data_IF_906382276652
#
_entry.id   IF_906382276652
#
_cell.length_a   1.000
_cell.length_b   1.000
_cell.length_c   1.000
_cell.angle_alpha   90.00
_cell.angle_beta   90.00
_cell.angle_gamma   90.00
#
_symmetry.space_group_name_H-M   'P 1'
#
loop_
_entity.id
_entity.type
_entity.pdbx_description
1 polymer ?
#
# COMPACT_ATOMS: atom_id res chain seq x y z
N UNK A 1 -10.50 19.48 8.33
CA UNK A 1 -9.59 18.13 7.61
C UNK A 1 -8.21 18.61 7.96
N UNK A 2 -7.74 17.96 8.14
CA UNK A 2 -5.88 18.23 8.67
C UNK A 2 -4.97 16.74 8.18
N UNK A 3 -4.43 16.84 6.93
CA UNK A 3 -3.74 15.90 6.50
C UNK A 3 -2.21 16.66 6.79
N UNK A 4 -1.49 15.10 7.29
CA UNK A 4 -0.25 15.12 7.88
C UNK A 4 0.86 14.38 7.19
N UNK A 5 2.38 14.80 7.19
CA UNK A 5 2.93 13.34 6.52
C UNK A 5 3.08 11.97 6.76
N UNK A 6 3.11 12.17 7.89
CA UNK A 6 3.14 10.42 8.83
C UNK A 6 1.80 10.13 7.96
N UNK A 7 0.88 10.42 8.61
CA UNK A 7 -0.66 9.71 7.60
C UNK A 7 -0.83 9.36 6.11
N UNK A 8 -0.31 10.88 5.59
CA UNK A 8 -0.28 10.62 3.74
C UNK A 8 0.30 9.46 3.71
N UNK A 9 1.52 9.09 4.03
CA UNK A 9 2.89 8.16 3.97
C UNK A 9 2.21 7.08 4.19
N UNK A 10 1.49 6.79 5.40
CA UNK A 10 0.67 5.46 5.21
C UNK A 10 -0.52 5.13 4.31
N UNK A 11 -1.35 6.17 4.26
CA UNK A 11 -2.03 5.74 3.35
C UNK A 11 -1.39 5.76 1.73
N UNK A 12 -0.71 5.72 1.78
CA UNK A 12 -0.20 5.62 0.15
C UNK A 12 0.49 4.51 0.32
N UNK A 13 1.39 3.95 1.27
CA UNK A 13 1.56 2.31 1.86
C UNK A 13 0.70 1.80 1.35
N UNK A 14 -0.75 1.69 2.35
CA UNK A 14 -1.73 1.32 2.14
C UNK A 14 -2.22 0.80 1.03
N UNK A 15 -2.42 1.91 0.34
CA UNK A 15 -3.32 1.72 -1.34
C UNK A 15 -1.96 1.10 -2.17
N UNK A 16 -0.66 1.16 -1.92
CA UNK A 16 0.44 0.47 -2.79
C UNK A 16 -0.05 -0.95 -2.42
N UNK A 17 -0.22 -1.16 -1.43
CA UNK A 17 -0.68 -2.54 -0.69
C UNK A 17 -1.61 -3.48 -1.39
N UNK A 18 -2.65 -2.64 -1.32
CA UNK A 18 -4.17 -3.37 -2.18
C UNK A 18 -3.98 -3.58 -3.46
N UNK A 19 -3.22 -2.58 -4.18
CA UNK A 19 -2.53 -2.93 -5.57
C UNK A 19 -2.00 -3.87 -5.59
N UNK A 20 -0.50 -4.13 -4.87
CA UNK A 20 0.36 -5.01 -5.07
C UNK A 20 -0.75 -7.01 -4.35
N UNK A 21 -1.59 -6.44 -3.71
CA UNK A 21 -2.29 -7.94 -3.84
C UNK A 21 -2.81 -8.38 -4.71
N UNK A 22 -4.40 -7.24 -5.14
CA UNK A 22 -4.82 -7.45 -6.37
C UNK A 22 -4.02 -8.21 -7.61
N UNK A 23 -3.13 -7.34 -7.37
CA UNK A 23 -2.20 -7.91 -8.95
C UNK A 23 -1.76 -9.70 -8.57
N UNK A 24 -1.65 -10.48 -7.95
CA UNK A 24 -1.47 -11.51 -7.44
C UNK A 24 -2.91 -12.33 -7.99
N UNK A 25 -3.92 -11.83 -8.37
CA UNK A 25 -5.35 -12.82 -8.79
C UNK A 25 -5.59 -12.18 -10.00
N UNK A 26 -4.90 -11.41 -10.62
CA UNK A 26 -5.48 -11.03 -12.28
C UNK A 26 -5.03 -11.72 -12.96
N UNK A 27 -6.02 -12.74 -13.81
CA UNK A 27 -5.39 -13.16 -15.17
C UNK A 27 -5.23 -12.59 -16.44
N UNK A 28 -5.62 -10.90 -16.75
CA UNK A 28 -6.01 -10.66 -17.35
C UNK A 28 -6.51 -8.94 -17.03
N UNK A 29 -5.53 -7.93 -17.98
CA UNK A 29 -5.34 -6.76 -17.23
C UNK A 29 -5.09 -6.19 -15.87
N UNK A 30 -4.42 -5.69 -15.72
CA UNK A 30 -3.74 -5.39 -14.28
C UNK A 30 -2.82 -3.83 -14.32
N UNK A 31 -2.51 -3.37 -15.97
CA UNK A 31 -1.92 -2.22 -15.90
C UNK A 31 -1.58 -0.80 -15.07
N UNK A 32 -3.22 -0.98 -14.55
CA UNK A 32 -3.64 0.33 -13.96
C UNK A 32 -2.99 0.47 -12.29
N UNK A 33 -3.23 -1.04 -11.71
CA UNK A 33 -2.93 -1.39 -10.33
C UNK A 33 -1.38 -1.24 -10.31
N UNK A 34 -0.49 -1.78 -11.37
CA UNK A 34 0.76 -1.92 -11.39
C UNK A 34 1.67 -0.57 -11.26
N UNK A 35 0.76 0.16 -12.65
CA UNK A 35 1.20 1.65 -12.31
C UNK A 35 0.94 2.27 -10.78
N UNK A 36 -0.01 2.06 -10.34
CA UNK A 36 -0.41 2.82 -9.37
C UNK A 36 0.02 2.49 -7.79
N UNK A 37 0.30 1.05 -7.68
CA UNK A 37 1.50 0.19 -7.07
C UNK A 37 2.97 0.61 -6.77
N UNK A 38 3.10 1.14 -8.01
CA UNK A 38 4.56 1.70 -8.44
C UNK A 38 4.46 3.12 -7.56
N UNK A 39 3.54 3.88 -8.05
CA UNK A 39 3.86 5.58 -7.56
C UNK A 39 3.16 5.72 -6.22
N UNK A 40 2.10 4.97 -5.65
CA UNK A 40 2.16 4.59 -4.20
C UNK A 40 2.98 4.53 -3.51
N UNK A 41 3.56 3.53 -3.68
CA UNK A 41 5.12 2.37 -3.34
C UNK A 41 5.70 4.00 -3.19
N UNK A 42 6.29 4.63 -4.26
CA UNK A 42 7.23 5.63 -4.20
C UNK A 42 7.08 6.69 -2.92
N UNK A 43 6.12 6.97 -3.43
CA UNK A 43 5.51 8.35 -2.91
C UNK A 43 5.31 8.15 -1.16
N UNK A 44 4.81 6.96 -0.80
CA UNK A 44 4.70 6.58 0.77
C UNK A 44 5.81 6.52 1.73
N UNK A 45 6.70 5.79 0.40
CA UNK A 45 7.94 5.86 1.34
C UNK A 45 9.23 7.09 1.35
N UNK A 46 8.64 8.21 0.05
CA UNK A 46 9.14 9.43 0.24
C UNK A 46 8.79 10.10 1.55
N UNK A 47 7.48 10.11 1.62
CA UNK A 47 6.92 10.55 2.74
C UNK A 47 7.30 10.56 4.34
N UNK A 48 7.10 9.19 3.96
CA UNK A 48 7.63 8.65 5.56
C UNK A 48 9.09 8.95 5.53
N UNK A 49 10.00 8.47 4.59
CA UNK A 49 11.63 8.72 4.59
C UNK A 49 11.99 10.72 5.08
N UNK A 50 11.03 11.47 4.24
CA UNK A 50 10.80 12.88 4.88
C UNK A 50 10.42 12.93 6.41
N UNK A 51 9.86 12.00 6.84
CA UNK A 51 9.10 12.22 8.26
C UNK A 51 10.12 11.92 9.48
N UNK A 52 10.48 10.94 8.79
CA UNK A 52 12.21 10.31 9.58
C UNK A 52 12.89 11.73 9.45
N UNK A 53 13.63 12.17 8.40
CA UNK A 53 14.49 13.37 8.70
C UNK A 53 13.71 14.89 9.34
N UNK A 54 12.31 14.74 9.74
CA UNK A 54 11.72 16.18 10.05
C UNK A 54 11.49 15.70 11.77
N UNK A 55 11.29 14.21 12.30
CA UNK A 55 11.58 13.68 13.61
C UNK A 55 13.15 14.50 14.19
N UNK A 56 14.08 14.53 13.06
CA UNK A 56 15.35 14.83 13.85
C UNK A 56 15.40 16.39 13.59
N UNK A 57 15.26 16.70 12.38
CA UNK A 57 15.11 19.01 12.17
C UNK A 57 13.99 18.68 11.12
N UNK A 58 13.35 19.55 11.13
CA UNK A 58 12.40 20.33 10.37
C UNK A 58 12.92 21.10 8.82
N UNK A 59 14.34 21.45 9.05
CA UNK A 59 14.71 22.21 8.17
C UNK A 59 16.06 20.65 6.76
N UNK A 60 15.90 19.69 7.33
CA UNK A 60 16.16 18.36 6.84
C UNK A 60 15.30 18.00 5.93
N UNK A 61 14.49 18.33 5.54
CA UNK A 61 13.30 17.93 4.70
C UNK A 61 13.05 19.06 3.44
N UNK A 62 14.13 20.12 3.37
CA UNK A 62 13.74 20.97 2.58
C UNK A 62 15.34 21.14 1.70
N UNK A 63 14.88 21.63 0.24
CA UNK A 63 16.06 21.33 -0.73
C UNK A 63 17.47 22.48 0.04
N UNK A 64 16.67 24.01 0.06
CA UNK A 64 17.25 24.94 0.10
C UNK A 64 16.76 25.15 2.19
N UNK A 65 18.38 25.01 2.33
CA UNK A 65 17.92 25.05 4.11
C UNK A 65 17.80 26.85 4.40
N UNK A 66 18.51 27.87 3.57
CA UNK A 66 18.52 28.99 3.52
C UNK A 66 16.93 30.19 3.52
N UNK A 67 17.02 28.97 2.29
CA UNK A 67 15.30 29.88 1.83
C UNK A 67 14.16 29.22 2.83
N UNK A 68 14.27 28.11 3.23
CA UNK A 68 13.29 27.34 5.10
C UNK A 68 13.58 28.60 5.90
N UNK A 69 14.99 28.79 6.30
CA UNK A 69 14.74 30.08 7.44
C UNK A 69 14.35 31.21 6.83
N UNK A 70 14.64 31.66 5.58
CA UNK A 70 13.91 32.92 5.65
C UNK A 70 12.49 33.09 5.44
N UNK A 71 11.54 31.49 4.89
CA UNK A 71 10.32 31.58 5.27
C UNK A 71 9.90 31.03 6.72
N UNK A 72 10.89 30.68 7.52
CA UNK A 72 10.52 30.35 8.64
C UNK A 72 10.51 31.90 9.91
N UNK A 73 11.65 32.86 9.43
CA UNK A 73 11.31 34.19 10.22
C UNK A 73 10.12 34.91 9.24
N UNK A 74 9.60 34.70 8.49
CA UNK A 74 8.86 35.33 7.96
C UNK A 74 7.11 34.83 8.40
N UNK A 75 7.51 33.82 8.85
CA UNK A 75 5.89 33.00 9.26
C UNK A 75 6.09 33.57 10.77
N UNK A 76 7.27 33.29 11.23
CA UNK A 76 7.16 33.77 13.22
C UNK A 76 6.96 35.80 13.30
N UNK A 77 6.95 36.29 12.09
CA UNK A 77 6.82 37.85 12.15
C UNK A 77 5.23 37.55 12.29
N UNK A 78 4.55 37.19 11.38
CA UNK A 78 3.29 36.91 10.97
C UNK A 78 2.18 36.78 12.19
N UNK A 79 3.06 35.37 13.15
CA UNK A 79 2.10 35.36 14.57
C UNK A 79 0.55 34.04 14.15
N UNK A 80 1.06 34.04 12.89
CA UNK A 80 -0.44 33.43 12.36
C UNK A 80 -0.10 31.91 12.25
N UNK A 81 -0.81 31.25 13.29
CA UNK A 81 -0.88 29.54 13.43
C UNK A 81 -1.07 28.91 12.07
N UNK A 82 -2.38 29.31 11.40
CA UNK A 82 -2.60 28.78 10.13
C UNK A 82 -2.08 28.87 9.16
N UNK A 83 -0.94 29.33 9.16
CA UNK A 83 0.13 29.46 8.03
C UNK A 83 1.12 28.37 8.32
N UNK A 84 1.64 28.46 6.59
CA UNK A 84 2.91 27.35 7.00
C UNK A 84 4.18 28.09 6.21
N UNK A 85 5.34 27.53 6.53
CA UNK A 85 6.54 28.06 5.50
C UNK A 85 5.97 28.43 4.30
N UNK A 86 5.41 27.04 3.33
CA UNK A 86 5.18 27.33 2.11
C UNK A 86 4.29 28.76 1.73
N UNK A 87 3.35 28.91 3.07
CA UNK A 87 2.75 30.49 2.50
C UNK A 87 3.22 31.51 2.37
N UNK A 88 4.62 31.15 2.79
CA UNK A 88 5.62 32.28 2.91
C UNK A 88 6.49 32.38 2.05
N UNK A 89 6.98 31.16 1.35
CA UNK A 89 7.56 31.39 0.27
C UNK A 89 7.21 30.30 -0.79
N UNK A 90 6.94 30.39 -1.90
CA UNK A 90 6.15 29.84 -2.56
C UNK A 90 7.17 28.60 -3.63
N UNK A 91 8.23 29.47 -3.80
CA UNK A 91 9.40 28.77 -4.49
C UNK A 91 9.80 27.10 -3.48
N UNK A 92 9.71 27.11 -2.63
CA UNK A 92 10.44 26.42 -1.69
C UNK A 92 10.23 24.70 -1.58
N UNK A 93 11.23 24.32 -2.19
CA UNK A 93 11.23 22.64 -2.54
C UNK A 93 11.88 21.79 -1.48
N UNK A 94 11.02 20.38 -1.32
CA UNK A 94 11.22 19.23 -0.35
C UNK A 94 11.84 18.64 -1.49
N UNK A 95 13.58 18.16 -0.43
CA UNK A 95 14.11 16.68 -1.27
C UNK A 95 13.46 15.72 -2.05
N UNK A 96 13.35 15.81 -2.85
CA UNK A 96 13.05 13.77 -3.12
C UNK A 96 13.17 12.91 -2.48
N UNK A 97 13.09 11.38 -3.08
CA UNK A 97 13.17 9.87 -2.28
C UNK A 97 15.11 9.81 -1.96
N UNK A 98 15.45 10.27 -3.57
CA UNK A 98 17.21 9.80 -3.43
C UNK A 98 18.03 10.37 -2.40
N UNK A 99 17.37 11.90 -2.45
CA UNK A 99 17.73 12.76 -0.97
C UNK A 99 17.49 13.06 0.13
N UNK A 100 16.23 12.24 -0.10
CA UNK A 100 15.87 11.70 1.76
C UNK A 100 16.80 10.36 2.06
N UNK A 101 17.16 9.67 0.87
CA UNK A 101 17.94 8.35 2.03
C UNK A 101 19.11 8.57 1.95
N UNK A 102 19.78 9.74 1.15
CA UNK A 102 21.19 10.33 1.47
C UNK A 102 21.65 10.72 2.82
N UNK A 103 19.87 12.03 3.05
CA UNK A 103 20.18 12.64 4.13
C UNK A 103 20.32 11.58 5.28
N UNK A 104 19.20 10.58 5.32
CA UNK A 104 18.73 9.62 6.44
C UNK A 104 20.24 8.74 6.99
N UNK A 105 21.44 8.45 5.69
CA UNK A 105 22.86 7.72 6.03
C UNK A 105 23.74 8.57 6.83
N UNK A 106 23.32 10.04 5.86
CA UNK A 106 24.48 10.60 6.30
C UNK A 106 24.62 12.15 6.79
N UNK A 107 23.71 12.60 7.12
CA UNK A 107 23.32 13.74 8.07
C UNK A 107 22.65 12.76 9.78
N UNK A 108 21.76 11.89 9.49
CA UNK A 108 21.31 10.89 10.74
C UNK A 108 21.47 9.81 11.36
N UNK A 109 22.95 9.40 10.34
CA UNK A 109 23.69 8.13 11.06
C UNK A 109 22.56 6.96 11.19
N UNK A 110 21.73 6.42 10.34
CA UNK A 110 20.84 5.77 9.76
C UNK A 110 21.33 5.32 9.15
N UNK A 111 21.65 3.93 9.19
CA UNK A 111 21.92 2.89 8.30
C UNK A 111 20.35 1.95 7.66
N UNK A 112 20.19 2.52 6.19
CA UNK A 112 19.55 1.76 5.38
C UNK A 112 19.87 0.37 5.04
N UNK A 113 18.79 -0.75 5.21
CA UNK A 113 19.49 -1.79 5.01
C UNK A 113 19.68 -2.02 2.97
N UNK A 114 20.25 -2.66 2.96
CA UNK A 114 21.25 -2.80 1.46
C UNK A 114 19.86 -3.10 0.40
N UNK A 115 19.00 -4.44 1.05
CA UNK A 115 17.76 -4.87 0.08
C UNK A 115 17.00 -3.86 -0.55
N UNK A 116 16.56 -3.34 0.97
CA UNK A 116 15.62 -2.12 0.71
C UNK A 116 15.73 -1.06 -0.19
N UNK A 117 16.92 -0.82 0.26
CA UNK A 117 17.73 0.80 -0.99
C UNK A 117 18.03 0.24 -2.34
N UNK A 118 18.33 -0.82 -2.64
CA UNK A 118 18.54 -1.74 -3.92
C UNK A 118 17.20 -1.68 -4.75
N UNK A 119 15.99 -2.40 -3.77
CA UNK A 119 14.81 -2.64 -4.51
C UNK A 119 13.92 -1.15 -4.73
N UNK A 120 13.96 0.00 -3.75
CA UNK A 120 13.34 1.15 -3.73
C UNK A 120 14.01 1.80 -4.85
N UNK A 121 15.37 1.93 -5.11
CA UNK A 121 16.10 2.29 -6.44
C UNK A 121 15.60 2.03 -7.82
N UNK A 122 15.44 0.72 -7.82
CA UNK A 122 14.33 -0.16 -8.87
C UNK A 122 13.06 0.57 -9.17
N UNK A 123 12.50 0.78 -8.22
CA UNK A 123 10.83 0.98 -8.08
C UNK A 123 10.85 2.47 -8.69
N UNK A 124 12.11 3.03 -7.92
CA UNK A 124 12.26 4.60 -8.16
C UNK A 124 12.45 4.81 -9.64
N UNK A 125 13.12 4.10 -10.67
CA UNK A 125 13.54 4.18 -11.60
C UNK A 125 12.55 4.18 -12.63
N UNK A 126 11.67 2.91 -12.71
CA UNK A 126 10.27 1.87 -12.96
C UNK A 126 9.20 3.35 -12.93
N UNK A 127 9.21 3.70 -12.03
CA UNK A 127 8.47 5.22 -11.53
C UNK A 127 9.10 6.26 -12.45
N UNK A 128 9.76 6.77 -12.78
CA UNK A 128 10.24 7.72 -13.31
C UNK A 128 9.78 7.40 -14.87
N UNK A 129 10.55 6.33 -15.56
CA UNK A 129 9.70 5.85 -16.68
C UNK A 129 8.17 6.30 -16.92
N UNK A 130 7.24 5.29 -15.77
CA UNK A 130 5.67 5.94 -16.05
C UNK A 130 5.29 7.26 -16.39
N UNK A 131 5.96 7.77 -15.43
CA UNK A 131 5.65 8.86 -14.89
C UNK A 131 5.97 10.40 -16.63
N UNK A 132 7.39 9.89 -16.83
CA UNK A 132 8.01 10.66 -17.53
C UNK A 132 8.06 10.68 -19.18
N UNK A 133 8.08 8.83 -19.15
CA UNK A 133 8.33 8.85 -20.54
C UNK A 133 7.10 7.58 -21.01
N UNK A 134 7.38 6.46 -21.79
CA UNK A 134 7.03 5.45 -21.88
C UNK A 134 7.86 3.71 -21.45
N UNK A 135 6.72 3.41 -20.76
CA UNK A 135 7.16 1.80 -20.75
C UNK A 135 6.92 0.97 -21.28
N UNK A 136 7.53 -0.23 -21.93
CA UNK A 136 6.76 -1.02 -22.25
C UNK A 136 7.91 -2.31 -21.45
N UNK A 137 7.31 -3.37 -21.14
CA UNK A 137 6.90 -4.30 -19.68
C UNK A 137 6.85 -5.43 -21.18
N UNK A 138 8.01 -6.58 -21.01
CA UNK A 138 7.49 -8.18 -21.08
C UNK A 138 6.86 -9.08 -20.00
N UNK A 139 6.28 -9.88 -20.27
CA UNK A 139 5.65 -10.52 -18.93
C UNK A 139 6.43 -11.16 -17.91
N UNK A 140 7.91 -11.41 -18.64
CA UNK A 140 8.80 -11.51 -17.30
C UNK A 140 9.26 -10.35 -16.22
N UNK A 141 9.24 -9.47 -17.51
CA UNK A 141 9.48 -7.70 -16.29
C UNK A 141 8.48 -7.30 -15.36
N UNK A 142 7.22 -7.91 -15.96
CA UNK A 142 6.28 -7.94 -15.04
C UNK A 142 5.93 -8.40 -13.98
N UNK A 143 6.43 -9.64 -14.28
CA UNK A 143 6.30 -10.68 -12.82
C UNK A 143 7.67 -10.27 -12.03
N UNK A 144 9.11 -10.10 -12.52
CA UNK A 144 10.11 -9.28 -11.67
C UNK A 144 9.69 -8.16 -11.29
N UNK A 145 8.73 -7.04 -11.51
CA UNK A 145 8.47 -5.85 -11.14
C UNK A 145 7.26 -5.65 -9.92
N UNK A 146 6.23 -7.03 -10.70
CA UNK A 146 5.54 -7.49 -8.93
C UNK A 146 6.34 -7.79 -7.89
N UNK A 147 7.29 -8.94 -7.96
CA UNK A 147 8.11 -9.29 -7.39
C UNK A 147 9.07 -7.86 -6.50
N UNK A 148 9.76 -7.30 -6.93
CA UNK A 148 10.08 -6.45 -6.88
C UNK A 148 9.69 -5.41 -6.07
N UNK A 149 8.34 -5.08 -5.94
CA UNK A 149 7.17 -4.36 -5.53
C UNK A 149 6.72 -4.97 -4.29
N UNK A 150 6.64 -6.10 -4.13
CA UNK A 150 6.55 -6.85 -2.69
C UNK A 150 7.91 -7.20 -1.94
N UNK A 151 9.06 -7.21 -2.15
CA UNK A 151 9.77 -7.30 -1.91
C UNK A 151 10.17 -5.96 -0.94
N UNK A 152 10.23 -4.67 -2.21
CA UNK A 152 10.07 -3.32 -1.86
C UNK A 152 9.61 -2.54 -0.32
N UNK A 153 8.31 -3.45 -0.57
CA UNK A 153 7.25 -2.90 0.39
C UNK A 153 7.32 -3.57 1.78
N UNK A 154 7.89 -5.02 1.86
CA UNK A 154 8.27 -5.46 2.90
C UNK A 154 9.16 -4.93 3.94
N UNK A 155 10.20 -4.53 3.09
CA UNK A 155 11.47 -4.12 3.74
C UNK A 155 11.07 -3.07 4.19
N UNK A 156 10.58 -1.79 3.04
CA UNK A 156 10.25 -0.59 3.59
C UNK A 156 9.46 -0.67 4.89
N UNK A 157 8.60 -1.47 4.65
CA UNK A 157 7.31 -1.43 6.48
C UNK A 157 8.47 -1.87 7.56
N UNK A 158 9.03 -2.77 7.40
CA UNK A 158 10.41 -3.13 8.11
C UNK A 158 11.21 -2.12 8.83
N UNK A 159 11.71 -1.39 7.58
CA UNK A 159 12.90 -0.02 8.21
C UNK A 159 11.99 0.62 8.49
N UNK A 160 10.77 0.93 8.05
CA UNK A 160 10.06 2.53 8.63
C UNK A 160 9.46 2.21 10.39
N UNK A 161 9.03 1.09 10.45
CA UNK A 161 8.74 0.37 11.68
C UNK A 161 9.69 0.65 12.63
N UNK A 162 10.99 0.73 12.16
CA UNK A 162 12.26 1.03 13.50
C UNK A 162 12.22 2.02 13.82
N UNK A 163 11.57 3.17 13.17
CA UNK A 163 12.05 4.63 13.15
C UNK A 163 11.45 5.49 13.09
N UNK A 164 9.62 4.99 13.27
CA UNK A 164 8.53 5.61 13.15
C UNK A 164 7.72 4.95 14.33
N UNK A 165 7.45 5.52 15.23
CA UNK A 165 6.41 5.05 16.27
C UNK A 165 5.10 5.01 15.77
N UNK A 166 4.20 3.87 16.25
CA UNK A 166 3.12 3.69 16.00
C UNK A 166 2.46 3.75 14.23
N UNK A 167 3.61 3.20 13.43
CA UNK A 167 3.37 3.35 12.16
C UNK A 167 2.31 2.13 11.61
N UNK A 168 2.48 1.05 12.56
CA UNK A 168 1.75 -0.12 12.28
C UNK A 168 -0.02 0.04 12.46
N UNK A 169 -0.02 1.27 13.42
CA UNK A 169 -1.24 1.36 13.54
C UNK A 169 -2.32 1.66 12.22
N UNK A 170 -1.56 2.80 11.88
CA UNK A 170 -1.79 3.42 10.03
C UNK A 170 -1.70 2.33 9.45
N UNK A 171 -0.94 1.42 9.06
CA UNK A 171 -0.63 0.27 8.04
C UNK A 171 -1.64 -0.88 8.49
N UNK A 172 -2.34 -1.25 10.07
CA UNK A 172 -2.54 -1.92 9.86
C UNK A 172 -4.33 -2.06 9.26
N UNK A 173 -4.74 -1.18 9.25
CA UNK A 173 -6.51 -0.45 8.74
C UNK A 173 -6.35 -1.29 7.09
N UNK A 174 -5.05 -1.21 6.57
CA UNK A 174 -5.35 -2.01 4.82
C UNK A 174 -4.51 -3.41 4.92
N UNK A 175 -3.97 -3.91 5.91
CA UNK A 175 -3.83 -5.53 6.00
C UNK A 175 -5.05 -6.15 6.36
N UNK A 176 -6.23 -5.92 6.78
CA UNK A 176 -7.82 -6.11 7.25
C UNK A 176 -8.89 -5.46 6.46
N UNK A 177 -8.82 -4.20 5.71
CA UNK A 177 -9.58 -4.16 5.09
C UNK A 177 -10.40 -4.73 3.70
N UNK A 178 -11.61 -5.41 4.12
CA UNK A 178 -12.51 -5.62 2.95
C UNK A 178 -13.31 -4.34 2.45
N UNK A 179 -13.08 -4.35 1.22
CA UNK A 179 -13.51 -3.27 0.65
C UNK A 179 -14.86 -3.79 0.51
N UNK A 180 -15.83 -3.15 0.43
CA UNK A 180 -17.80 -3.24 0.57
C UNK A 180 -17.91 -3.80 -0.76
N UNK A 181 -17.01 -4.04 -2.28
CA UNK A 181 -17.31 -4.82 -3.43
C UNK A 181 -16.67 -6.40 -2.51
N UNK A 182 -15.39 -6.55 -2.24
CA UNK A 182 -15.17 -7.72 -1.64
C UNK A 182 -15.69 -8.29 -0.62
N UNK A 183 -15.93 -7.52 0.45
CA UNK A 183 -17.24 -8.28 0.90
C UNK A 183 -18.29 -8.68 0.18
N UNK A 184 -19.07 -7.87 -0.42
CA UNK A 184 -20.38 -8.62 -1.45
C UNK A 184 -20.11 -9.65 -2.20
N UNK A 185 -18.96 -9.76 -3.07
CA UNK A 185 -18.21 -10.64 -3.77
C UNK A 185 -18.06 -12.39 -2.66
N UNK A 186 -17.25 -12.22 -1.19
CA UNK A 186 -17.18 -12.99 -0.25
C UNK A 186 -18.34 -13.66 0.05
N UNK A 187 -19.56 -12.79 0.21
CA UNK A 187 -20.80 -13.15 0.50
C UNK A 187 -21.47 -13.67 -0.30
N UNK A 188 -21.52 -13.41 -1.69
CA UNK A 188 -22.08 -14.17 -2.87
C UNK A 188 -21.51 -15.37 -2.97
N UNK A 189 -19.99 -15.69 -2.57
CA UNK A 189 -19.84 -16.69 -3.21
C UNK A 189 -20.06 -17.72 -1.77
N UNK A 190 -20.25 -17.15 -0.82
CA UNK A 190 -20.64 -18.24 0.35
C UNK A 190 -21.93 -18.42 0.26
N UNK A 191 -22.74 -17.56 -0.09
CA UNK A 191 -24.37 -17.40 -0.73
C UNK A 191 -24.68 -18.60 -1.47
N UNK A 192 -23.67 -18.68 -2.69
CA UNK A 192 -23.95 -19.67 -3.56
C UNK A 192 -23.51 -21.15 -2.72
N UNK A 193 -22.34 -20.99 -2.01
CA UNK A 193 -21.59 -22.25 -1.17
C UNK A 193 -23.17 -23.48 -0.58
N UNK A 194 -23.76 -22.27 0.42
CA UNK A 194 -24.63 -22.55 1.19
C UNK A 194 -25.86 -22.99 0.23
N UNK A 195 -26.20 -22.67 -0.35
CA UNK A 195 -27.18 -22.96 -1.41
C UNK A 195 -27.17 -24.28 -2.34
N UNK A 196 -25.93 -24.51 -2.90
CA UNK A 196 -25.17 -25.68 -3.12
C UNK A 196 -25.41 -26.75 -2.06
N UNK A 197 -24.99 -26.75 -0.92
CA UNK A 197 -24.89 -27.95 0.31
C UNK A 197 -26.19 -27.83 0.61
N UNK A 198 -27.98 -27.03 0.47
CA UNK A 198 -28.59 -26.92 0.90
C UNK A 198 -29.20 -28.27 -0.08
N UNK A 199 -28.96 -27.98 -1.77
CA UNK A 199 -29.52 -28.62 -2.82
C UNK A 199 -29.01 -30.01 -2.61
N UNK A 200 -27.70 -30.40 -2.35
CA UNK A 200 -27.26 -31.40 -2.07
C UNK A 200 -27.98 -32.45 -1.05
N UNK A 201 -28.43 -31.67 0.65
CA UNK A 201 -28.73 -33.27 1.46
C UNK A 201 -30.39 -32.84 1.25
N UNK A 202 -30.80 -32.15 0.31
CA UNK A 202 -32.47 -32.37 -0.01
C UNK A 202 -32.46 -33.41 -1.15
N UNK A 203 -31.77 -33.61 -2.04
CA UNK A 203 -31.59 -34.53 -2.95
C UNK A 203 -30.88 -35.90 -2.14
N UNK A 204 -29.91 -35.62 -1.45
CA UNK A 204 -29.74 -36.72 -0.52
C UNK A 204 -30.93 -37.24 0.52
N UNK A 205 -31.62 -36.13 1.08
CA UNK A 205 -32.82 -36.82 2.05
C UNK A 205 -33.89 -37.04 0.68
N UNK A 206 -34.23 -37.18 -0.33
CA UNK A 206 -34.61 -37.57 -1.10
C UNK A 206 -34.42 -38.87 -1.56
N UNK A 207 -33.21 -39.14 -1.84
CA UNK A 207 -32.95 -40.36 -2.05
C UNK A 207 -33.04 -41.28 -0.96
N UNK A 208 -33.02 -40.60 0.05
CA UNK A 208 -33.09 -42.11 1.56
C UNK A 208 -34.61 -42.13 1.65
N UNK A 209 -35.34 -41.23 1.24
CA UNK A 209 -37.03 -41.59 1.70
C UNK A 209 -37.12 -42.31 0.53
N UNK A 210 -36.87 -42.23 -0.45
CA UNK A 210 -37.33 -43.02 -1.69
C UNK A 210 -36.71 -44.70 -1.72
N UNK A 211 -35.66 -44.52 -0.95
CA UNK A 211 -34.91 -46.22 -0.54
C UNK A 211 -35.93 -47.04 0.79
N UNK A 212 -35.75 -45.61 1.28
CA UNK A 212 -37.44 -46.22 2.89
C UNK A 212 -38.50 -46.89 2.51
N UNK A 213 -39.09 -46.09 0.98
CA UNK A 213 -40.39 -46.76 0.72
C UNK A 213 -40.56 -47.75 -0.10
N UNK A 214 -39.38 -48.11 -0.85
CA UNK A 214 -38.95 -49.40 -1.06
C UNK A 214 -38.71 -50.00 -0.66
N UNK A 215 -37.99 -50.00 0.83
CA UNK A 215 -37.98 -51.41 1.99
C UNK A 215 -39.01 -51.20 2.80
N UNK A 216 -40.36 -50.46 2.46
CA UNK A 216 -41.47 -50.70 2.72
C UNK A 216 -42.51 -50.74 2.02
N UNK A 217 -42.13 -51.06 1.13
CA UNK A 217 -42.72 -51.55 -0.28
C UNK A 217 -42.27 -53.11 0.06
N UNK A 218 -41.38 -53.45 -0.07
CA UNK A 218 -40.86 -54.65 -0.25
C UNK A 218 -40.75 -55.74 1.01
N UNK A 219 -41.26 -55.08 2.01
CA UNK A 219 -41.53 -56.09 3.18
C UNK A 219 -43.35 -56.26 3.21
N UNK A 220 -44.05 -57.09 2.25
CA UNK A 220 -44.68 -58.18 2.02
C UNK A 220 -44.91 -59.19 1.11
N UNK A 221 -43.89 -60.01 1.17
CA UNK A 221 -44.04 -61.37 0.92
C UNK A 221 -43.22 -62.13 1.90
N UNK A 222 -43.68 -62.81 3.00
CA UNK A 222 -43.93 -63.81 3.41
C UNK A 222 -45.27 -65.24 3.45
#
# INVERSE_FOLDING_TARGET
MRFNLKANGADSLKSAFENIEKLNDIMEGGEHRLKDAVIFLNHGVELLLKYILRLRSNALIFENIDQYLKAKEALKKRNDSSKTVFDMDQKLRTVGLLEAIKRIEYLCDIDIPKEFNDTILYVNKIRNNIMHYQVDLTDEETILLVSKLQVCYEEAVKFLETQIDDLEDYIQDSRFELTYEEYQEQHAEMWAEMHMEDMIEEAMREEYEEELEKMERGTWYT
#
